data_IF_666298510591
#
_entry.id   IF_666298510591
#
_cell.length_a   1.000
_cell.length_b   1.000
_cell.length_c   1.000
_cell.angle_alpha   90.00
_cell.angle_beta   90.00
_cell.angle_gamma   90.00
#
_symmetry.space_group_name_H-M   'P 1'
#
loop_
_entity.id
_entity.type
_entity.pdbx_description
1 polymer ?
#
# COMPACT_ATOMS: atom_id res chain seq x y z
N UNK A 1 3.27 4.48 -10.93
CA UNK A 1 4.35 4.03 -10.92
C UNK A 1 5.15 3.05 -11.11
N UNK A 2 4.15 1.69 -10.74
CA UNK A 2 4.74 0.85 -11.05
C UNK A 2 4.67 0.41 -12.52
N UNK A 3 3.85 0.89 -12.72
CA UNK A 3 3.14 0.47 -14.57
C UNK A 3 4.57 1.84 -15.76
N UNK A 4 4.50 2.31 -14.68
CA UNK A 4 6.08 3.06 -15.73
C UNK A 4 7.64 2.63 -15.26
N UNK A 5 7.42 1.45 -14.94
CA UNK A 5 8.87 1.11 -14.68
C UNK A 5 8.50 -0.50 -15.48
N UNK A 6 7.76 -1.07 -15.14
CA UNK A 6 6.86 -1.94 -16.23
C UNK A 6 7.53 -1.57 -17.68
N UNK A 7 6.91 -0.37 -18.07
CA UNK A 7 7.13 -0.26 -19.53
C UNK A 7 8.01 -0.08 -19.80
N UNK A 8 9.08 -0.07 -19.14
CA UNK A 8 11.08 0.15 -19.41
C UNK A 8 11.27 -1.75 -19.71
N UNK A 9 10.81 -2.63 -19.44
CA UNK A 9 11.16 -4.33 -19.71
C UNK A 9 9.84 -4.67 -20.53
N UNK A 10 8.95 -4.35 -20.32
CA UNK A 10 7.72 -4.99 -21.12
C UNK A 10 7.47 -4.26 -22.52
N UNK A 11 6.79 -5.46 -23.61
CA UNK A 11 6.33 -5.02 -24.74
C UNK A 11 5.25 -4.30 -24.55
N UNK A 12 4.44 -4.49 -23.89
CA UNK A 12 2.95 -3.87 -23.40
C UNK A 12 2.34 -3.73 -21.79
N UNK A 13 2.02 -2.95 -20.90
CA UNK A 13 1.50 -3.00 -19.79
C UNK A 13 -0.31 -2.44 -20.23
N UNK A 14 -0.94 -3.36 -19.16
CA UNK A 14 -2.03 -3.02 -19.18
C UNK A 14 -2.46 -2.68 -17.42
N UNK A 15 -3.33 -1.00 -16.93
CA UNK A 15 -3.48 -1.25 -16.15
C UNK A 15 -4.77 -1.33 -15.83
N UNK A 16 -5.31 -2.42 -14.94
CA UNK A 16 -6.85 -2.73 -14.95
C UNK A 16 -7.34 -1.94 -13.76
N UNK A 17 -8.07 -1.41 -13.80
CA UNK A 17 -8.54 -0.35 -12.52
C UNK A 17 -10.57 -0.34 -12.72
N UNK A 18 -10.41 -0.87 -11.63
CA UNK A 18 -12.47 -0.97 -10.91
C UNK A 18 -13.02 -0.08 -11.19
N UNK A 19 -12.05 1.78 -11.54
CA UNK A 19 -13.46 2.66 -11.01
C UNK A 19 -13.14 3.51 -12.56
N UNK A 20 -13.94 4.58 -12.80
CA UNK A 20 -14.00 4.81 -14.00
C UNK A 20 -12.45 5.89 -14.43
N UNK A 21 -11.94 6.37 -13.51
CA UNK A 21 -10.84 6.94 -13.83
C UNK A 21 -9.37 6.91 -12.88
N UNK A 22 -8.32 6.20 -13.40
CA UNK A 22 -7.11 5.85 -12.55
C UNK A 22 -6.59 7.51 -11.48
N UNK A 23 -6.30 7.24 -10.79
CA UNK A 23 -5.80 8.61 -10.05
C UNK A 23 -4.64 9.00 -9.11
N UNK A 24 -3.78 8.68 -9.99
CA UNK A 24 -2.23 9.16 -9.93
C UNK A 24 -1.69 10.23 -9.64
N UNK A 25 -0.74 10.45 -9.04
CA UNK A 25 -0.30 11.66 -8.63
C UNK A 25 0.28 12.20 -10.13
N UNK A 26 -0.44 13.84 -10.54
CA UNK A 26 -0.33 14.48 -11.96
C UNK A 26 0.95 14.23 -12.86
N UNK A 27 2.17 14.14 -12.35
CA UNK A 27 3.12 13.77 -13.07
C UNK A 27 2.85 12.34 -13.76
N UNK A 28 2.81 11.28 -12.92
CA UNK A 28 2.81 10.09 -13.27
C UNK A 28 1.61 9.49 -14.14
N UNK A 29 0.79 10.68 -14.05
CA UNK A 29 -1.01 10.59 -14.81
C UNK A 29 -0.40 10.84 -16.33
N UNK A 30 0.53 12.03 -16.72
CA UNK A 30 1.29 12.52 -17.84
C UNK A 30 1.62 11.74 -18.63
N UNK A 31 2.89 11.19 -17.52
CA UNK A 31 3.57 9.90 -18.01
C UNK A 31 2.95 8.63 -18.27
N UNK A 32 2.05 8.25 -17.91
CA UNK A 32 1.66 6.95 -18.36
C UNK A 32 0.23 7.28 -19.61
N UNK A 33 -0.16 8.25 -20.06
CA UNK A 33 -0.83 8.82 -20.88
C UNK A 33 0.20 9.19 -22.22
N UNK A 34 1.28 9.44 -21.78
CA UNK A 34 2.45 9.47 -23.24
C UNK A 34 2.97 8.32 -23.62
N UNK A 35 2.91 6.95 -23.10
CA UNK A 35 3.79 5.72 -23.23
C UNK A 35 2.81 4.98 -23.99
N UNK A 36 3.03 5.34 -25.03
CA UNK A 36 2.85 4.11 -25.87
C UNK A 36 2.30 3.01 -25.44
N UNK A 37 3.47 1.66 -24.61
CA UNK A 37 3.17 0.82 -24.17
C UNK A 37 2.22 0.40 -23.25
N UNK A 38 1.51 1.67 -22.49
CA UNK A 38 0.90 1.72 -21.35
C UNK A 38 -0.82 1.56 -21.96
N UNK A 39 -1.79 0.99 -21.44
CA UNK A 39 -3.04 0.85 -21.69
C UNK A 39 -3.88 0.90 -20.61
N UNK A 40 -4.84 1.48 -20.16
CA UNK A 40 -5.60 1.41 -19.10
C UNK A 40 -7.32 1.14 -19.37
N UNK A 41 -7.40 0.44 -19.19
CA UNK A 41 -8.63 -0.27 -18.68
C UNK A 41 -9.63 -0.51 -17.51
N UNK A 42 -10.33 0.51 -17.78
CA UNK A 42 -11.16 1.52 -16.51
C UNK A 42 -12.69 0.45 -16.39
N UNK A 43 -13.24 0.55 -14.96
CA UNK A 43 -14.59 0.03 -14.28
C UNK A 43 -14.63 -1.45 -15.07
N UNK A 44 -13.48 -1.97 -14.68
CA UNK A 44 -12.84 -3.93 -15.16
C UNK A 44 -12.10 -4.06 -13.59
N UNK A 45 -12.57 -5.26 -13.55
CA UNK A 45 -11.99 -6.26 -12.62
C UNK A 45 -11.53 -7.59 -12.98
N UNK A 46 -10.49 -7.99 -12.63
CA UNK A 46 -9.36 -9.14 -12.64
C UNK A 46 -10.18 -10.00 -11.75
N UNK A 47 -11.07 -11.14 -12.15
CA UNK A 47 -11.91 -12.41 -11.94
C UNK A 47 -10.87 -13.44 -11.39
N UNK A 48 -9.66 -13.65 -12.82
CA UNK A 48 -9.09 -15.22 -12.48
C UNK A 48 -7.58 -14.96 -13.10
N UNK A 49 -6.82 -15.40 -12.49
CA UNK A 49 -5.30 -15.28 -13.15
C UNK A 49 -4.91 -16.68 -13.87
N UNK A 50 -4.83 -17.08 -14.81
CA UNK A 50 -4.49 -18.29 -15.37
C UNK A 50 -3.16 -18.63 -16.06
N UNK A 51 -2.85 -20.11 -15.58
CA UNK A 51 -0.85 -20.34 -16.03
C UNK A 51 -0.90 -21.68 -15.54
N UNK A 52 0.03 -22.22 -15.55
CA UNK A 52 0.58 -23.41 -15.00
C UNK A 52 2.01 -22.59 -14.04
N UNK A 53 2.95 -23.13 -15.12
CA UNK A 53 4.36 -22.61 -14.49
C UNK A 53 4.41 -21.51 -14.35
N UNK A 54 3.89 -20.87 -15.00
CA UNK A 54 3.98 -18.87 -15.78
C UNK A 54 2.58 -18.94 -16.18
N UNK A 55 2.16 -17.29 -15.65
CA UNK A 55 1.38 -16.98 -15.89
C UNK A 55 1.16 -16.57 -17.28
N UNK A 56 -0.20 -16.87 -17.74
CA UNK A 56 -0.51 -16.90 -19.27
C UNK A 56 -2.04 -16.10 -19.82
N UNK A 57 -2.76 -15.48 -19.06
CA UNK A 57 -3.86 -14.81 -19.19
C UNK A 57 -4.51 -14.43 -17.52
N UNK A 58 -5.53 -13.32 -18.07
CA UNK A 58 -6.60 -13.14 -16.69
C UNK A 58 -8.01 -12.63 -17.75
N UNK A 59 -8.66 -13.45 -16.87
CA UNK A 59 -9.92 -13.08 -17.11
C UNK A 59 -10.84 -11.72 -16.43
N UNK A 60 -11.05 -11.06 -17.19
CA UNK A 60 -11.75 -10.19 -16.73
C UNK A 60 -13.41 -10.01 -16.88
N UNK A 61 -14.35 -8.90 -15.67
CA UNK A 61 -15.66 -9.43 -15.66
C UNK A 61 -15.96 -8.98 -16.84
N UNK A 62 -15.54 -7.46 -17.92
CA UNK A 62 -16.10 -7.07 -18.91
C UNK A 62 -14.76 -7.53 -20.22
N UNK A 63 -15.77 -7.26 -21.45
CA UNK A 63 -14.79 -7.83 -22.48
C UNK A 63 -14.52 -6.01 -22.67
N UNK A 64 -13.16 -6.96 -22.98
CA UNK A 64 -11.76 -5.66 -23.55
C UNK A 64 -11.11 -6.44 -25.47
N UNK A 65 -11.37 -5.51 -26.09
CA UNK A 65 -11.03 -5.70 -27.25
C UNK A 65 -11.96 -7.17 -27.82
N UNK A 66 -13.74 -7.18 -27.66
CA UNK A 66 -14.21 -8.58 -27.78
C UNK A 66 -14.38 -9.39 -26.64
N UNK A 67 -13.02 -10.04 -26.10
CA UNK A 67 -12.85 -10.82 -25.39
C UNK A 67 -12.83 -10.53 -23.84
N UNK A 68 -13.16 -11.63 -22.99
CA UNK A 68 -12.95 -11.61 -21.11
C UNK A 68 -11.77 -11.83 -21.11
N UNK A 69 -10.84 -12.75 -21.73
CA UNK A 69 -9.59 -13.39 -21.41
C UNK A 69 -8.26 -12.53 -22.22
N UNK A 70 -7.75 -11.72 -21.30
CA UNK A 70 -6.18 -10.97 -21.67
C UNK A 70 -5.16 -11.91 -21.67
N UNK A 71 -4.86 -12.53 -22.72
CA UNK A 71 -2.65 -12.85 -22.87
C UNK A 71 -2.18 -11.60 -22.50
N UNK A 72 -1.10 -12.51 -21.41
CA UNK A 72 0.06 -11.80 -20.61
C UNK A 72 0.83 -12.58 -19.94
N UNK A 73 1.79 -11.60 -19.36
CA UNK A 73 3.11 -12.87 -19.01
C UNK A 73 3.35 -13.10 -17.65
N UNK A 74 2.66 -11.39 -16.97
CA UNK A 74 3.08 -11.03 -15.87
C UNK A 74 1.53 -10.85 -14.85
N UNK A 75 1.62 -10.60 -13.84
CA UNK A 75 0.62 -9.64 -13.14
C UNK A 75 0.99 -9.04 -11.82
N UNK A 76 1.23 -7.80 -12.25
CA UNK A 76 1.21 -7.28 -10.50
C UNK A 76 0.17 -6.63 -10.13
N UNK A 77 -0.08 -7.09 -8.92
CA UNK A 77 -1.34 -6.46 -7.51
C UNK A 77 -0.64 -5.33 -6.90
N UNK A 78 -1.26 -4.06 -7.47
CA UNK A 78 -0.92 -2.79 -6.68
C UNK A 78 -2.17 -2.08 -6.65
N UNK A 79 -3.08 -3.25 -5.65
CA UNK A 79 -4.67 -2.61 -5.27
C UNK A 79 -4.70 -1.49 -3.61
N UNK A 80 -3.60 -1.50 -3.38
CA UNK A 80 -3.48 -1.12 -2.20
C UNK A 80 -2.89 -2.43 -0.53
N UNK A 81 -2.97 -1.64 0.24
CA UNK A 81 -2.55 -2.38 1.45
C UNK A 81 -3.95 -2.58 2.82
N UNK A 82 -3.30 -3.40 3.16
CA UNK A 82 -4.39 -3.42 4.89
C UNK A 82 -3.26 -3.65 5.90
N UNK A 83 -3.53 -2.80 6.75
CA UNK A 83 -3.05 -2.62 8.32
C UNK A 83 -3.10 -3.83 8.94
N UNK A 84 -1.60 -4.49 8.82
CA UNK A 84 -1.61 -5.73 10.10
C UNK A 84 -1.36 -5.02 11.30
N UNK A 85 -2.79 -4.48 11.91
CA UNK A 85 -2.89 -4.20 13.41
C UNK A 85 -3.33 -5.24 14.46
N UNK A 86 -3.78 -6.62 13.54
CA UNK A 86 -4.36 -7.46 14.90
C UNK A 86 -3.99 -7.86 16.24
N UNK A 87 -2.54 -7.75 16.19
CA UNK A 87 -1.79 -8.31 17.13
C UNK A 87 -2.03 -6.63 18.29
N UNK A 88 -2.09 -5.20 17.54
CA UNK A 88 -2.30 -4.27 18.69
C UNK A 88 -3.79 -4.18 18.75
N UNK A 89 -4.33 -4.48 18.16
CA UNK A 89 -5.86 -4.43 18.67
C UNK A 89 -5.95 -5.58 19.62
N UNK A 90 -5.17 -6.68 19.78
CA UNK A 90 -5.36 -7.83 21.00
C UNK A 90 -5.04 -6.91 22.32
N UNK A 91 -4.48 -5.94 22.40
CA UNK A 91 -3.89 -5.23 23.36
C UNK A 91 -5.14 -3.64 24.38
N UNK A 92 -5.67 -3.83 23.36
CA UNK A 92 -6.64 -2.50 23.46
C UNK A 92 -6.22 -1.37 22.79
N UNK A 93 -5.31 -1.16 21.64
CA UNK A 93 -5.02 0.15 20.29
C UNK A 93 -6.38 0.47 20.04
N UNK A 94 -6.08 1.74 19.78
CA UNK A 94 -7.42 2.38 19.00
C UNK A 94 -6.52 2.44 17.79
N UNK A 95 -7.81 1.46 16.72
CA UNK A 95 -7.87 1.90 15.29
C UNK A 95 -8.54 2.92 14.30
N UNK A 96 -7.84 3.34 13.69
CA UNK A 96 -8.97 4.20 12.70
C UNK A 96 -9.94 3.34 11.72
N UNK A 97 -10.51 4.08 11.34
CA UNK A 97 -11.86 3.64 9.58
C UNK A 97 -10.80 2.38 8.65
N UNK A 98 -9.96 2.22 8.72
CA UNK A 98 -8.97 1.74 7.83
C UNK A 98 -8.70 0.56 8.35
N UNK A 99 -8.35 0.40 9.90
CA UNK A 99 -7.67 -0.51 10.86
C UNK A 99 -6.28 -0.08 10.59
N UNK A 100 -5.89 1.44 10.67
CA UNK A 100 -4.42 1.43 11.08
C UNK A 100 -4.55 2.13 12.45
N UNK A 101 -3.42 1.74 12.98
CA UNK A 101 -2.73 2.08 14.42
C UNK A 101 -3.25 3.75 14.50
N UNK A 102 -3.89 4.32 15.51
CA UNK A 102 -4.27 5.80 15.67
C UNK A 102 -2.76 6.34 16.72
N UNK A 103 -1.62 6.92 16.50
CA UNK A 103 -0.67 7.45 17.06
C UNK A 103 -0.83 9.19 17.43
N UNK A 104 -0.15 9.59 17.99
CA UNK A 104 0.63 10.78 18.41
C UNK A 104 1.89 10.85 17.70
N UNK A 105 1.53 11.97 16.32
CA UNK A 105 2.66 12.03 15.31
C UNK A 105 3.60 12.53 16.08
N UNK A 106 3.75 12.99 17.28
CA UNK A 106 4.92 13.49 17.49
C UNK A 106 5.79 12.59 18.02
N UNK A 107 5.73 11.72 18.78
CA UNK A 107 6.21 11.08 19.86
C UNK A 107 5.61 9.01 18.96
N UNK A 108 4.97 8.80 18.86
CA UNK A 108 4.50 7.39 18.25
C UNK A 108 3.91 6.84 18.95
N UNK A 109 3.62 7.65 20.34
CA UNK A 109 2.73 7.10 21.18
C UNK A 109 1.43 6.73 20.77
N UNK A 110 0.73 5.17 21.19
CA UNK A 110 -0.69 4.84 21.07
C UNK A 110 -1.48 5.26 22.05
N UNK A 111 -2.84 5.07 22.48
CA UNK A 111 -3.33 5.24 23.49
C UNK A 111 -2.98 4.60 24.83
N UNK A 112 -2.51 3.23 24.39
CA UNK A 112 -1.74 2.19 25.39
C UNK A 112 -0.45 2.83 26.07
N UNK A 113 -0.23 3.09 27.05
CA UNK A 113 1.25 3.71 27.34
C UNK A 113 1.73 2.51 27.40
N UNK A 114 3.37 2.62 27.03
CA UNK A 114 4.50 2.15 26.64
C UNK A 114 4.30 1.30 25.11
N UNK A 115 3.30 1.22 24.20
CA UNK A 115 3.18 0.99 23.49
C UNK A 115 3.30 2.07 22.04
N UNK A 116 4.16 1.66 21.07
CA UNK A 116 4.16 2.79 20.25
C UNK A 116 3.83 1.87 19.03
N UNK A 117 3.64 2.74 17.89
CA UNK A 117 3.66 2.28 16.53
C UNK A 117 4.02 3.20 15.50
N UNK A 118 4.72 2.86 14.48
CA UNK A 118 5.48 3.43 13.33
C UNK A 118 5.32 2.31 11.88
N UNK A 119 5.60 3.40 11.16
CA UNK A 119 5.54 2.61 9.38
C UNK A 119 4.07 2.96 8.84
N UNK A 120 3.68 1.91 8.00
CA UNK A 120 2.45 1.94 6.97
C UNK A 120 1.07 1.01 8.15
N UNK A 121 1.43 0.74 9.01
CA UNK A 121 0.67 0.44 10.05
C UNK A 121 -0.02 1.43 11.31
N UNK A 122 0.74 2.62 11.00
CA UNK A 122 0.17 3.96 11.61
C UNK A 122 -0.17 4.39 10.64
N UNK A 123 -1.72 5.33 11.24
CA UNK A 123 -2.63 6.08 10.50
C UNK A 123 -1.63 7.35 9.92
N UNK A 124 -1.31 7.13 8.97
CA UNK A 124 -0.16 8.36 8.24
C UNK A 124 -1.04 8.98 6.44
N UNK A 125 -0.80 10.33 6.27
CA UNK A 125 -1.60 10.40 5.19
C UNK A 125 -0.14 9.61 4.13
N UNK A 126 0.94 9.67 4.25
CA UNK A 126 2.35 9.37 3.54
C UNK A 126 2.85 8.24 3.98
N UNK A 127 2.65 7.22 3.08
CA UNK A 127 3.57 6.17 3.46
C UNK A 127 4.64 5.36 2.62
N UNK A 128 5.68 5.75 2.92
CA UNK A 128 7.09 5.22 2.15
C UNK A 128 7.50 4.89 3.01
N UNK A 129 8.90 4.01 2.58
CA UNK A 129 9.92 3.15 3.31
C UNK A 129 10.47 4.21 4.08
N UNK A 130 10.78 5.42 3.85
CA UNK A 130 11.82 6.35 4.90
C UNK A 130 10.74 6.79 5.57
N UNK A 131 9.38 7.28 5.61
CA UNK A 131 8.53 7.88 6.66
C UNK A 131 8.94 7.03 7.72
N UNK A 132 8.55 5.34 7.65
CA UNK A 132 8.45 4.08 8.21
C UNK A 132 10.20 4.43 9.26
N UNK A 133 11.00 4.90 8.47
CA UNK A 133 12.50 4.29 9.03
C UNK A 133 12.35 5.65 10.40
N UNK A 134 11.83 7.04 9.92
CA UNK A 134 11.92 8.29 10.90
C UNK A 134 11.28 7.72 11.76
N UNK A 135 9.83 7.67 11.71
CA UNK A 135 9.02 7.09 12.82
C UNK A 135 9.39 6.16 13.46
N UNK A 136 10.08 5.22 12.79
CA UNK A 136 11.24 4.00 13.90
C UNK A 136 11.90 4.29 15.02
N UNK A 137 12.65 5.62 14.83
CA UNK A 137 13.58 6.25 15.30
C UNK A 137 12.71 7.14 16.50
N UNK A 138 11.91 7.92 15.78
CA UNK A 138 10.87 8.37 16.94
C UNK A 138 10.26 7.85 18.19
N UNK A 139 9.63 6.79 17.39
CA UNK A 139 9.39 5.62 18.33
C UNK A 139 10.27 5.19 19.44
N UNK A 140 11.37 4.66 19.14
CA UNK A 140 12.74 4.66 19.95
C UNK A 140 12.92 5.09 20.80
N UNK A 141 13.13 6.78 20.31
CA UNK A 141 13.59 7.75 21.05
C UNK A 141 11.99 7.52 22.24
N UNK A 142 10.83 8.12 22.16
CA UNK A 142 9.74 7.95 22.72
C UNK A 142 10.20 6.82 24.37
N UNK A 143 9.95 5.75 23.63
CA UNK A 143 10.27 4.48 24.72
C UNK A 143 11.16 4.65 25.46
N UNK A 144 12.26 5.15 24.99
CA UNK A 144 13.69 5.56 26.00
C UNK A 144 13.18 6.15 27.23
N UNK A 145 13.07 7.69 26.45
CA UNK A 145 12.40 8.77 27.44
C UNK A 145 11.13 7.72 28.69
N UNK A 146 10.36 7.62 28.19
CA UNK A 146 9.81 6.62 28.48
C UNK A 146 10.07 5.57 30.41
N UNK A 147 11.01 5.31 29.76
CA UNK A 147 11.64 3.97 30.70
C UNK A 147 12.45 4.78 31.52
N UNK A 148 12.85 5.94 30.85
CA UNK A 148 13.95 6.76 31.65
C UNK A 148 13.18 7.07 33.11
N UNK A 149 12.05 8.04 32.89
CA UNK A 149 11.42 8.55 33.81
C UNK A 149 10.49 7.84 34.47
N UNK A 150 10.32 6.58 34.18
CA UNK A 150 9.79 5.47 35.19
C UNK A 150 10.53 4.91 35.82
N UNK A 151 12.10 4.66 35.55
CA UNK A 151 12.84 4.23 36.54
C UNK A 151 13.11 5.30 37.54
N UNK A 152 13.31 6.90 37.41
CA UNK A 152 13.29 7.62 38.77
C UNK A 152 12.26 7.87 39.37
N UNK A 153 11.07 7.03 38.90
CA UNK A 153 9.61 6.80 40.37
C UNK A 153 9.80 5.91 40.97
N UNK A 154 10.55 4.74 40.37
CA UNK A 154 10.59 3.59 41.04
C UNK A 154 12.33 2.93 42.16
N UNK A 155 12.55 3.96 42.17
CA UNK A 155 13.96 4.07 43.58
C UNK A 155 14.03 5.34 43.96
#
# INVERSE_FOLDING_TARGET
KDALVLAEHAKKVYIVYRGEQIHPEPVNLERVKANKKIEVINKTNILEIKGNEFVSSAILDKLYDGKKELSLEGVFVAIGHIALSNLAKSLGVKLNEKGEIIINHKTSETNISGVYAAGDVADKPFKQAITGVAEGCTAAYSAFEYLTKNKVNTS
#
